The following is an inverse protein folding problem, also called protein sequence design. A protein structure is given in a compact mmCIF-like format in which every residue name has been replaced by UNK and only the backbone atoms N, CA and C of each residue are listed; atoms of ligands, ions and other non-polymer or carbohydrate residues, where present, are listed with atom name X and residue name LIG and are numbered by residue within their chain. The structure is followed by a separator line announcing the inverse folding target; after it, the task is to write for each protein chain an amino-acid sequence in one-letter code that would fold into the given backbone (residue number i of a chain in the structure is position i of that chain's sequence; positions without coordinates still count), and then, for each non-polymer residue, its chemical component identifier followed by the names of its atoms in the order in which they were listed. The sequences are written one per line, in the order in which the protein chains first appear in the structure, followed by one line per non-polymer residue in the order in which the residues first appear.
data_IF_544579670805
#
_entry.id   IF_544579670805
#
_cell.length_a   1.000
_cell.length_b   1.000
_cell.length_c   1.000
_cell.angle_alpha   90.00
_cell.angle_beta   90.00
_cell.angle_gamma   90.00
#
_symmetry.space_group_name_H-M   'P 1'
#
loop_
_entity.id
_entity.type
_entity.pdbx_description
1 polymer ?
#
# COMPACT_ATOMS: atom_id res chain seq x y z
N UNK A 1 -27.15 14.99 0.73
CA UNK A 1 -26.43 14.79 1.39
C UNK A 1 -26.42 13.47 2.46
N UNK A 2 -25.87 12.49 2.51
CA UNK A 2 -26.25 11.43 3.12
C UNK A 2 -25.37 10.98 4.48
N UNK A 3 -25.61 10.62 5.46
CA UNK A 3 -24.78 10.97 6.48
C UNK A 3 -23.89 9.59 6.43
N UNK A 4 -22.62 9.70 6.51
CA UNK A 4 -21.49 8.75 6.88
C UNK A 4 -21.76 7.72 8.76
N UNK A 5 -22.04 6.63 8.01
CA UNK A 5 -22.53 5.81 9.02
C UNK A 5 -21.17 5.87 10.67
N UNK A 6 -21.75 6.27 11.12
CA UNK A 6 -21.51 6.72 12.50
C UNK A 6 -21.49 5.03 13.37
N UNK A 7 -19.57 4.49 13.39
CA UNK A 7 -19.76 3.35 13.93
C UNK A 7 -20.15 3.40 15.60
N UNK A 8 -21.07 3.86 16.07
CA UNK A 8 -21.50 3.28 17.72
C UNK A 8 -22.92 2.25 17.23
N UNK A 9 -22.57 1.10 17.63
CA UNK A 9 -23.81 0.29 17.84
C UNK A 9 -23.10 -0.97 17.46
N UNK A 10 -22.19 -2.06 18.08
CA UNK A 10 -22.62 -4.09 18.30
C UNK A 10 -21.32 -4.62 17.54
N UNK A 11 -19.71 -3.86 17.22
CA UNK A 11 -19.47 -4.88 17.00
C UNK A 11 -18.18 -5.65 18.21
N UNK A 12 -18.66 -5.51 19.58
CA UNK A 12 -17.65 -6.31 20.35
C UNK A 12 -17.55 -7.79 20.29
N UNK A 13 -19.09 -8.42 19.71
CA UNK A 13 -19.15 -10.04 19.88
C UNK A 13 -18.28 -10.72 18.66
N UNK A 14 -18.04 -10.42 17.31
CA UNK A 14 -18.08 -10.67 16.11
C UNK A 14 -16.74 -11.00 16.20
N UNK A 15 -16.67 -9.77 16.63
CA UNK A 15 -14.71 -10.56 16.39
C UNK A 15 -13.69 -11.97 16.96
N UNK A 16 -14.58 -12.17 18.34
CA UNK A 16 -14.05 -13.27 18.95
C UNK A 16 -15.33 -14.71 18.06
N UNK A 17 -16.08 -14.53 17.48
CA UNK A 17 -16.53 -15.51 16.94
C UNK A 17 -15.81 -15.86 15.15
N UNK A 18 -15.52 -15.14 14.85
CA UNK A 18 -14.72 -14.69 13.96
C UNK A 18 -13.07 -15.59 14.13
N UNK A 19 -12.48 -15.39 15.18
CA UNK A 19 -11.39 -16.57 15.59
C UNK A 19 -11.38 -17.47 15.64
N UNK A 20 -12.44 -17.78 16.60
CA UNK A 20 -12.08 -19.47 16.54
C UNK A 20 -13.42 -20.55 15.40
N UNK A 21 -13.58 -20.04 14.63
CA UNK A 21 -14.40 -20.47 13.13
C UNK A 21 -13.04 -21.01 12.07
N UNK A 22 -12.31 -21.55 12.15
CA UNK A 22 -11.46 -22.20 11.96
C UNK A 22 -11.97 -22.80 10.16
N UNK A 23 -11.62 -22.62 9.33
CA UNK A 23 -11.19 -23.11 7.63
C UNK A 23 -12.65 -23.85 7.26
N UNK A 24 -13.33 -23.17 7.03
CA UNK A 24 -14.47 -23.62 5.88
C UNK A 24 -14.19 -23.35 4.52
N UNK A 25 -13.42 -24.77 3.78
CA UNK A 25 -13.54 -24.85 2.28
C UNK A 25 -14.66 -25.06 1.89
N UNK A 26 -15.10 -23.99 1.40
CA UNK A 26 -16.00 -24.09 -0.13
C UNK A 26 -15.45 -24.48 -1.18
N UNK A 27 -14.98 -25.79 -1.48
CA UNK A 27 -14.43 -26.52 -2.86
C UNK A 27 -15.19 -26.09 -3.74
N UNK A 28 -15.48 -24.91 -4.38
CA UNK A 28 -15.77 -23.77 -5.47
C UNK A 28 -14.86 -23.03 -6.04
N UNK A 29 -14.23 -23.25 -7.27
CA UNK A 29 -13.36 -22.73 -7.91
C UNK A 29 -13.80 -21.32 -8.71
N UNK A 30 -13.73 -19.81 -7.75
CA UNK A 30 -14.43 -18.75 -7.44
C UNK A 30 -12.39 -18.34 -8.92
N UNK A 31 -12.84 -18.71 -10.49
CA UNK A 31 -11.91 -18.13 -11.11
C UNK A 31 -12.54 -16.75 -11.27
N UNK A 32 -11.79 -15.60 -10.82
CA UNK A 32 -11.88 -14.36 -11.14
C UNK A 32 -11.41 -13.95 -12.43
N UNK A 33 -11.57 -14.17 -13.83
CA UNK A 33 -10.69 -14.25 -14.89
C UNK A 33 -11.07 -14.70 -16.10
N UNK A 34 -12.06 -15.48 -16.46
CA UNK A 34 -12.31 -15.65 -17.89
C UNK A 34 -13.76 -15.87 -18.38
N UNK A 35 -14.37 -15.41 -18.91
CA UNK A 35 -15.45 -15.06 -19.61
C UNK A 35 -16.86 -16.61 -19.24
N UNK A 36 -17.34 -16.67 -18.42
CA UNK A 36 -18.86 -17.02 -18.23
C UNK A 36 -19.76 -16.31 -17.50
N UNK A 37 -20.85 -16.23 -18.29
CA UNK A 37 -21.94 -14.77 -17.47
C UNK A 37 -22.14 -15.86 -16.08
N UNK A 38 -22.47 -15.08 -14.88
CA UNK A 38 -22.83 -14.84 -13.79
C UNK A 38 -24.49 -14.46 -13.71
N UNK A 39 -25.37 -15.12 -14.21
CA UNK A 39 -26.95 -14.82 -14.26
C UNK A 39 -27.20 -14.96 -12.77
N UNK A 40 -27.11 -13.46 -12.42
CA UNK A 40 -28.41 -13.33 -11.25
C UNK A 40 -28.99 -12.76 -11.99
N UNK A 41 -30.45 -13.04 -11.67
CA UNK A 41 -31.71 -11.96 -12.20
C UNK A 41 -31.51 -10.70 -11.15
N UNK A 42 -31.20 -9.74 -11.26
CA UNK A 42 -31.69 -8.80 -10.90
C UNK A 42 -32.24 -8.20 -12.08
N UNK A 43 -32.80 -7.59 -11.94
CA UNK A 43 -34.38 -7.00 -13.25
C UNK A 43 -33.52 -6.13 -13.45
N UNK A 44 -32.70 -6.24 -14.77
CA UNK A 44 -32.48 -4.68 -15.66
C UNK A 44 -30.90 -4.35 -15.62
N UNK A 45 -30.02 -4.78 -14.43
CA UNK A 45 -28.45 -4.69 -13.96
C UNK A 45 -27.43 -5.10 -15.23
N UNK A 46 -26.67 -4.98 -16.33
CA UNK A 46 -25.85 -5.68 -16.74
C UNK A 46 -24.26 -4.78 -16.26
N UNK A 47 -23.63 -5.49 -15.31
CA UNK A 47 -22.07 -5.26 -14.73
C UNK A 47 -21.62 -5.35 -15.91
N UNK A 48 -20.72 -4.20 -16.25
CA UNK A 48 -19.69 -4.33 -17.37
C UNK A 48 -18.30 -3.70 -16.78
N UNK A 49 -17.15 -4.69 -16.79
CA UNK A 49 -15.95 -4.41 -16.35
C UNK A 49 -15.81 -3.38 -17.85
N UNK A 50 -15.06 -2.44 -17.70
CA UNK A 50 -14.36 -1.13 -18.58
C UNK A 50 -12.65 -1.09 -18.24
N UNK A 51 -12.67 -0.92 -19.56
CA UNK A 51 -10.90 -0.90 -19.51
C UNK A 51 -10.13 -0.25 -18.86
N UNK A 52 -8.94 -0.57 -17.95
CA UNK A 52 -8.21 0.71 -17.07
C UNK A 52 -8.16 1.72 -17.74
N UNK A 53 -8.39 3.08 -17.44
CA UNK A 53 -8.66 4.27 -18.01
C UNK A 53 -7.08 4.68 -16.46
N UNK A 54 -6.12 6.05 -17.12
CA UNK A 54 -5.20 6.13 -16.59
C UNK A 54 -5.17 6.70 -15.55
N UNK A 55 -6.09 6.54 -14.47
CA UNK A 55 -6.18 7.85 -13.03
C UNK A 55 -5.64 7.02 -11.78
N UNK A 56 -5.10 6.16 -11.93
CA UNK A 56 -5.23 4.79 -10.58
C UNK A 56 -3.92 5.33 -9.73
N UNK A 57 -3.09 6.01 -10.62
CA UNK A 57 -2.07 6.51 -9.95
C UNK A 57 -1.62 7.92 -9.92
N UNK A 58 -1.42 8.73 -8.79
CA UNK A 58 -0.77 10.13 -8.45
C UNK A 58 0.87 9.80 -8.39
N UNK A 59 1.88 10.42 -8.77
CA UNK A 59 3.57 10.95 -8.36
C UNK A 59 4.12 12.03 -7.92
N UNK A 60 4.54 12.25 -7.34
CA UNK A 60 5.38 13.21 -6.97
C UNK A 60 6.37 13.45 -6.53
N UNK A 61 7.50 13.28 -7.40
CA UNK A 61 9.00 13.46 -7.37
C UNK A 61 9.28 14.74 -7.01
N UNK A 62 10.06 14.97 -5.78
CA UNK A 62 10.86 15.87 -4.94
C UNK A 62 12.24 16.19 -5.76
N UNK A 63 13.07 17.43 -6.96
CA UNK A 63 14.02 17.60 -6.95
C UNK A 63 13.63 19.06 -6.65
N UNK A 64 15.10 19.22 -5.99
CA UNK A 64 15.87 20.44 -5.12
C UNK A 64 16.77 21.09 -6.17
N UNK A 65 17.27 20.14 -7.45
CA UNK A 65 18.02 21.00 -8.27
C UNK A 65 17.86 22.17 -9.28
N UNK A 66 16.40 22.39 -8.82
CA UNK A 66 16.07 23.06 -10.08
C UNK A 66 15.28 24.95 -9.26
N UNK A 67 16.29 25.41 -8.90
CA UNK A 67 16.00 26.68 -8.88
C UNK A 67 15.90 27.80 -10.09
N UNK A 68 15.30 28.25 -10.55
CA UNK A 68 14.61 28.76 -11.84
C UNK A 68 14.58 28.15 -12.91
N UNK A 69 13.45 28.52 -13.85
CA UNK A 69 12.80 28.45 -15.18
C UNK A 69 11.67 26.87 -15.24
N UNK A 70 10.48 27.69 -15.62
CA UNK A 70 10.04 26.47 -16.13
C UNK A 70 9.91 26.07 -17.65
N UNK A 71 10.26 24.78 -17.46
CA UNK A 71 10.12 24.22 -18.55
C UNK A 71 9.46 22.86 -18.71
N UNK A 72 8.89 22.83 -19.35
CA UNK A 72 7.39 21.65 -19.33
C UNK A 72 8.02 20.29 -19.27
N UNK A 73 8.11 19.71 -18.19
CA UNK A 73 8.42 18.44 -18.25
C UNK A 73 7.92 16.90 -19.44
N UNK A 74 8.38 16.65 -19.93
CA UNK A 74 8.27 15.73 -21.36
C UNK A 74 6.93 14.27 -21.14
N UNK A 75 6.34 14.26 -21.08
CA UNK A 75 5.09 12.93 -21.13
C UNK A 75 6.55 11.73 -20.86
N UNK A 76 6.69 11.15 -19.68
CA UNK A 76 7.04 9.27 -20.02
C UNK A 76 5.94 8.73 -20.84
N UNK A 77 6.67 8.14 -21.85
CA UNK A 77 6.23 6.95 -22.18
C UNK A 77 5.86 5.48 -21.87
N UNK A 78 4.92 5.24 -21.34
CA UNK A 78 4.72 3.69 -21.00
C UNK A 78 4.79 2.57 -21.48
N UNK A 79 5.94 1.43 -21.02
CA UNK A 79 6.36 0.67 -21.81
C UNK A 79 5.12 -0.42 -21.52
N UNK A 80 4.28 0.34 -22.81
CA UNK A 80 3.57 -0.81 -23.77
C UNK A 80 3.26 -0.80 -25.19
N UNK A 81 3.88 0.46 -25.12
CA UNK A 81 4.18 0.36 -26.69
C UNK A 81 4.80 -0.58 -27.70
N UNK A 82 4.12 -1.87 -28.32
CA UNK A 82 4.66 -2.67 -28.94
C UNK A 82 4.22 -3.88 -28.80
N UNK A 83 3.20 -4.59 -28.18
CA UNK A 83 2.47 -5.63 -27.63
C UNK A 83 1.29 -6.06 -28.78
N UNK A 84 1.29 -7.05 -29.92
CA UNK A 84 0.36 -7.31 -30.37
C UNK A 84 -1.09 -7.71 -29.41
N UNK A 85 -2.01 -7.51 -30.25
CA UNK A 85 -3.43 -7.85 -29.14
C UNK A 85 -3.86 -8.94 -29.69
N UNK A 86 -4.13 -10.25 -28.94
CA UNK A 86 -4.34 -11.46 -29.03
C UNK A 86 -5.81 -11.67 -29.74
N UNK A 87 -6.01 -10.93 -30.60
CA UNK A 87 -7.29 -10.69 -31.14
C UNK A 87 -7.26 -11.28 -33.06
N UNK A 88 -5.96 -11.86 -33.32
CA UNK A 88 -5.92 -12.22 -34.51
C UNK A 88 -5.35 -13.90 -35.05
N UNK A 89 -5.67 -14.85 -33.96
CA UNK A 89 -5.84 -16.11 -34.16
C UNK A 89 -6.70 -17.04 -33.82
N UNK A 90 -8.11 -16.84 -33.64
CA UNK A 90 -9.35 -17.94 -33.51
C UNK A 90 -10.50 -17.40 -34.62
N UNK A 91 -9.98 -18.72 -35.24
CA UNK A 91 -11.09 -18.80 -36.01
C UNK A 91 -12.50 -19.68 -35.43
N UNK A 92 -13.34 -20.32 -36.01
CA UNK A 92 -14.71 -21.27 -34.83
C UNK A 92 -14.46 -22.38 -34.22
N UNK A 93 -14.24 -22.43 -33.20
CA UNK A 93 -14.14 -23.98 -32.58
C UNK A 93 -15.56 -24.74 -32.76
N UNK A 94 -15.65 -25.71 -33.14
CA UNK A 94 -16.52 -26.66 -33.29
C UNK A 94 -17.02 -27.35 -31.52
N UNK A 95 -17.65 -27.78 -31.14
CA UNK A 95 -18.20 -28.51 -30.00
C UNK A 95 -17.33 -30.00 -29.79
N UNK A 96 -17.78 -30.35 -28.29
CA UNK A 96 -16.84 -30.98 -27.52
C UNK A 96 -16.42 -32.41 -27.99
N UNK A 97 -15.65 -33.35 -28.28
CA UNK A 97 -15.31 -35.00 -28.12
C UNK A 97 -14.47 -34.92 -29.21
N UNK A 98 -13.18 -35.98 -28.65
CA UNK A 98 -12.48 -36.47 -29.56
C UNK A 98 -11.23 -35.54 -28.77
N UNK A 99 -10.07 -35.99 -28.23
CA UNK A 99 -8.86 -36.25 -27.53
C UNK A 99 -7.98 -37.21 -27.50
N UNK A 100 -8.72 -37.96 -27.03
CA UNK A 100 -7.61 -39.24 -26.53
C UNK A 100 -6.91 -39.72 -27.25
N UNK A 101 -6.49 -39.53 -28.29
CA UNK A 101 -5.74 -40.48 -29.17
C UNK A 101 -4.65 -40.02 -30.39
N UNK A 102 -4.04 -39.36 -29.61
CA UNK A 102 -2.31 -38.93 -29.78
C UNK A 102 -1.38 -38.86 -29.17
N UNK A 103 -1.43 -39.76 -28.42
CA UNK A 103 -0.13 -40.31 -27.71
C UNK A 103 0.35 -41.74 -28.29
N UNK A 104 1.77 -41.06 -29.23
CA UNK A 104 2.45 -42.18 -29.99
C UNK A 104 3.68 -41.23 -31.12
N UNK A 105 5.00 -41.36 -31.23
CA UNK A 105 6.05 -41.08 -31.96
C UNK A 105 5.89 -39.47 -32.26
N UNK A 106 6.82 -39.08 -31.34
CA UNK A 106 8.08 -38.27 -31.30
C UNK A 106 8.97 -38.03 -30.62
N UNK A 107 10.85 -38.00 -31.48
CA UNK A 107 12.03 -38.37 -31.28
C UNK A 107 12.42 -37.46 -29.91
N UNK A 108 13.29 -38.26 -29.36
CA UNK A 108 14.32 -37.43 -28.29
C UNK A 108 14.64 -35.93 -28.59
N UNK A 109 14.35 -35.38 -27.60
CA UNK A 109 14.18 -33.61 -27.83
C UNK A 109 15.76 -33.79 -26.68
N UNK A 110 16.72 -32.50 -27.10
CA UNK A 110 17.75 -32.67 -26.56
C UNK A 110 17.92 -31.57 -24.98
N UNK A 111 19.02 -31.65 -24.36
CA UNK A 111 18.94 -31.16 -22.56
C UNK A 111 18.29 -30.01 -22.50
N UNK A 112 17.64 -29.86 -21.75
CA UNK A 112 16.80 -28.43 -21.01
C UNK A 112 17.94 -27.58 -20.59
N UNK A 113 18.13 -26.53 -21.66
CA UNK A 113 18.40 -25.39 -21.11
C UNK A 113 18.03 -24.67 -20.47
N UNK A 114 18.34 -24.65 -18.63
CA UNK A 114 18.09 -23.44 -18.14
C UNK A 114 17.83 -22.36 -18.56
N UNK A 115 16.76 -21.88 -19.04
CA UNK A 115 16.41 -20.26 -18.90
C UNK A 115 16.83 -19.58 -17.45
N UNK A 116 18.16 -19.29 -17.81
CA UNK A 116 18.64 -18.41 -16.23
C UNK A 116 17.67 -17.32 -16.70
N UNK A 117 16.69 -16.93 -15.25
CA UNK A 117 15.89 -15.83 -15.07
C UNK A 117 16.59 -14.49 -15.23
N UNK A 118 17.05 -14.20 -15.72
CA UNK A 118 18.16 -12.75 -15.85
C UNK A 118 17.04 -11.88 -14.60
N UNK A 119 17.68 -11.76 -13.44
CA UNK A 119 17.17 -10.82 -12.16
C UNK A 119 16.48 -9.41 -12.99
N UNK A 120 15.40 -8.92 -12.95
CA UNK A 120 15.02 -7.20 -13.23
C UNK A 120 15.85 -6.40 -12.77
N UNK A 121 15.80 -5.42 -13.49
CA UNK A 121 16.96 -4.21 -12.42
C UNK A 121 16.39 -3.48 -11.48
N UNK A 122 14.84 -3.93 -11.31
CA UNK A 122 14.56 -3.64 -9.44
C UNK A 122 15.29 -4.73 -8.68
N UNK A 123 15.13 -5.75 -9.30
CA UNK A 123 15.36 -6.66 -8.12
C UNK A 123 16.94 -6.47 -7.69
N UNK A 124 18.25 -6.28 -8.87
CA UNK A 124 18.96 -5.96 -9.16
C UNK A 124 19.29 -4.70 -7.87
N UNK A 125 18.89 -3.85 -8.00
CA UNK A 125 18.81 -2.68 -7.28
C UNK A 125 18.81 -2.87 -6.20
N UNK A 126 17.54 -3.53 -5.35
CA UNK A 126 17.80 -3.93 -3.89
C UNK A 126 18.78 -4.65 -3.48
N UNK A 127 19.39 -5.57 -4.40
CA UNK A 127 21.00 -6.54 -4.08
C UNK A 127 21.75 -5.72 -2.90
N UNK A 128 22.08 -6.58 -1.54
CA UNK A 128 22.90 -6.36 -1.02
C UNK A 128 22.34 -4.92 -0.18
N UNK A 129 21.52 -4.11 -0.25
CA UNK A 129 20.94 -3.16 0.63
C UNK A 129 19.83 -3.24 1.38
N UNK A 130 20.50 -2.92 2.47
CA UNK A 130 19.50 -3.11 3.80
C UNK A 130 18.40 -1.67 3.56
N UNK A 131 16.75 -1.74 3.64
CA UNK A 131 15.56 -1.13 3.79
C UNK A 131 15.27 -1.14 5.18
N UNK A 132 14.79 0.31 5.29
CA UNK A 132 13.87 -0.23 6.61
C UNK A 132 12.31 -0.07 5.98
N UNK A 133 11.32 -0.31 6.77
CA UNK A 133 9.64 0.07 6.57
C UNK A 133 9.44 0.26 7.62
N UNK A 134 8.38 1.06 7.59
CA UNK A 134 7.66 1.76 8.84
C UNK A 134 6.09 0.89 8.36
N UNK A 135 5.22 0.91 9.27
CA UNK A 135 3.81 0.04 9.10
C UNK A 135 4.16 -1.51 8.64
N UNK A 136 4.69 -2.00 8.72
CA UNK A 136 5.41 -3.01 8.09
C UNK A 136 4.14 -4.74 8.72
N UNK A 137 3.26 -3.97 9.77
CA UNK A 137 2.82 -5.10 10.78
C UNK A 137 0.89 -4.40 9.96
N UNK A 138 0.72 -3.57 9.32
CA UNK A 138 -0.48 -3.18 8.72
C UNK A 138 -0.35 -4.07 7.67
N UNK A 139 -2.03 -3.73 6.95
CA UNK A 139 -2.18 -4.16 5.90
C UNK A 139 -1.40 -3.79 4.28
N UNK A 140 -1.07 -2.63 3.74
CA UNK A 140 -0.28 -2.89 2.91
C UNK A 140 1.43 -3.04 3.22
N UNK A 141 1.86 -2.65 4.50
CA UNK A 141 3.27 -3.28 4.95
C UNK A 141 3.69 -4.46 4.58
N UNK A 142 2.62 -5.83 5.14
CA UNK A 142 2.39 -7.11 5.20
C UNK A 142 2.69 -7.53 3.83
N UNK A 143 2.23 -6.82 3.04
CA UNK A 143 2.33 -7.20 1.60
C UNK A 143 3.51 -6.85 0.96
N UNK A 144 3.81 -5.80 1.58
CA UNK A 144 5.52 -4.96 0.97
C UNK A 144 6.48 -6.00 1.58
N UNK A 145 6.47 -6.17 3.06
CA UNK A 145 7.65 -7.18 2.95
C UNK A 145 7.39 -8.61 2.41
N UNK A 146 6.35 -9.21 2.65
CA UNK A 146 6.38 -10.60 1.66
C UNK A 146 6.70 -10.28 0.19
N UNK A 147 6.49 -9.00 -0.43
CA UNK A 147 6.94 -8.90 -1.66
C UNK A 147 8.50 -8.42 -2.02
N UNK A 148 9.05 -7.73 -0.93
CA UNK A 148 10.17 -7.78 -1.04
C UNK A 148 10.91 -9.50 -0.65
N UNK A 149 10.77 -9.95 0.52
CA UNK A 149 11.32 -11.57 0.50
C UNK A 149 11.21 -12.49 -0.78
N UNK A 150 10.00 -12.20 -1.11
CA UNK A 150 9.53 -12.65 -2.68
C UNK A 150 10.34 -12.40 -3.90
N UNK A 151 10.36 -10.94 -4.09
CA UNK A 151 10.89 -10.99 -5.28
C UNK A 151 12.64 -10.35 -5.31
N UNK A 152 13.19 -9.92 -4.42
CA UNK A 152 14.51 -9.75 -4.01
C UNK A 152 15.07 -10.06 -3.18
N UNK A 153 15.39 -11.18 -4.29
CA UNK A 153 16.42 -12.78 -3.54
C UNK A 153 17.64 -12.19 -2.68
N UNK A 154 18.46 -11.34 -3.10
CA UNK A 154 19.82 -10.67 -2.62
C UNK A 154 19.25 -9.61 -1.71
N UNK A 155 18.24 -8.89 -1.57
CA UNK A 155 18.08 -8.25 -0.68
C UNK A 155 18.90 -8.51 0.50
N UNK A 156 19.81 -6.76 1.46
CA UNK A 156 20.38 -7.30 2.61
C UNK A 156 19.11 -7.26 3.46
N UNK A 157 19.20 -7.23 4.72
CA UNK A 157 18.75 -6.79 5.62
C UNK A 157 17.43 -5.47 5.71
N UNK A 158 16.39 -6.17 6.08
CA UNK A 158 14.44 -5.70 6.04
C UNK A 158 14.57 -5.05 7.73
N UNK A 159 14.92 -4.18 8.02
CA UNK A 159 14.43 -3.22 9.43
C UNK A 159 13.31 -2.87 9.11
N UNK A 160 12.47 -3.18 10.44
CA UNK A 160 11.11 -3.23 10.99
C UNK A 160 10.94 -2.47 11.96
N UNK A 161 10.45 -1.00 11.74
CA UNK A 161 10.46 -0.28 13.17
C UNK A 161 8.74 -0.64 13.38
N UNK A 162 8.56 -1.57 14.59
CA UNK A 162 7.45 -1.60 15.20
C UNK A 162 7.26 -1.54 16.71
N UNK A 163 5.78 -0.89 16.70
CA UNK A 163 5.24 -0.51 17.99
C UNK A 163 5.08 -1.40 18.63
N UNK A 164 5.83 -1.53 20.59
CA UNK A 164 5.75 -2.88 21.27
C UNK A 164 3.82 -2.38 21.54
N UNK A 165 3.48 -3.21 21.76
CA UNK A 165 1.63 -3.29 22.16
C UNK A 165 1.29 -4.54 22.85
N UNK A 166 0.32 -4.15 23.34
CA UNK A 166 -0.46 -5.26 24.29
C UNK A 166 -0.07 -6.15 24.97
N UNK A 167 1.55 -6.33 25.54
CA UNK A 167 2.04 -6.72 25.95
C UNK A 167 3.04 -7.39 25.32
N UNK A 168 3.43 -7.27 23.66
CA UNK A 168 4.10 -7.94 23.08
C UNK A 168 5.11 -6.81 22.43
N UNK A 169 6.18 -7.46 22.59
CA UNK A 169 7.41 -6.64 21.99
C UNK A 169 7.68 -6.76 20.63
N UNK A 170 8.79 -6.00 19.84
CA UNK A 170 8.50 -5.94 18.09
C UNK A 170 8.63 -7.26 17.89
N UNK A 171 9.44 -8.23 18.68
CA UNK A 171 10.09 -9.52 17.91
C UNK A 171 8.86 -10.36 18.17
N UNK A 172 8.25 -10.45 19.05
CA UNK A 172 6.68 -11.39 19.10
C UNK A 172 5.84 -10.41 18.54
N UNK A 173 5.79 -9.11 18.03
CA UNK A 173 4.67 -8.52 17.16
C UNK A 173 5.18 -9.05 15.59
N UNK A 174 6.53 -9.37 15.08
CA UNK A 174 7.36 -9.91 13.68
C UNK A 174 6.79 -11.33 13.80
N UNK A 175 7.15 -12.20 14.90
CA UNK A 175 6.49 -13.39 14.90
C UNK A 175 5.22 -13.74 14.32
N UNK A 176 4.44 -13.06 15.40
CA UNK A 176 3.59 -13.26 14.96
C UNK A 176 2.34 -12.54 13.59
N UNK A 177 3.01 -11.19 13.02
CA UNK A 177 2.89 -11.78 11.63
C UNK A 177 2.69 -12.44 10.77
N UNK A 178 4.61 -12.89 11.07
CA UNK A 178 4.62 -14.09 10.07
C UNK A 178 3.99 -15.44 9.94
N UNK A 179 2.76 -15.55 11.39
CA UNK A 179 2.46 -16.28 11.04
C UNK A 179 1.21 -16.83 10.36
N UNK A 180 0.73 -15.30 9.22
CA UNK A 180 -0.41 -15.06 8.68
C UNK A 180 0.02 -15.98 7.67
N UNK A 181 -1.21 -16.92 6.84
CA UNK A 181 -1.02 -17.55 5.53
C UNK A 181 -0.26 -16.11 4.14
N UNK A 182 -0.46 -14.90 4.18
CA UNK A 182 0.62 -14.36 3.43
C UNK A 182 1.38 -14.53 2.91
N UNK A 183 2.39 -15.09 4.22
CA UNK A 183 3.43 -15.82 3.89
C UNK A 183 4.31 -16.88 3.88
N UNK A 184 2.87 -17.91 3.32
CA UNK A 184 2.70 -19.29 3.47
C UNK A 184 4.33 -20.15 2.22
N UNK A 185 3.97 -18.71 1.33
CA UNK A 185 4.63 -19.29 -0.16
C UNK A 185 5.94 -19.07 0.40
N UNK A 186 6.57 -17.86 0.92
CA UNK A 186 7.90 -17.68 1.27
C UNK A 186 8.28 -18.24 2.53
N UNK A 187 7.45 -19.10 3.19
CA UNK A 187 7.81 -19.94 4.28
C UNK A 187 8.29 -21.37 3.55
N UNK A 188 7.22 -22.20 3.02
CA UNK A 188 7.61 -23.32 2.73
C UNK A 188 8.75 -22.95 1.20
N UNK A 189 8.82 -22.20 0.58
CA UNK A 189 10.08 -22.35 -0.47
C UNK A 189 11.47 -21.50 -0.32
N UNK A 190 11.22 -20.88 0.58
CA UNK A 190 12.46 -20.00 0.70
C UNK A 190 12.45 -19.37 2.48
N UNK A 191 11.87 -20.37 3.33
CA UNK A 191 12.14 -20.01 4.92
C UNK A 191 13.38 -19.31 5.11
N UNK A 192 14.84 -19.24 5.10
CA UNK A 192 15.30 -18.59 5.48
C UNK A 192 15.76 -17.27 4.95
N UNK A 193 14.65 -16.85 4.13
CA UNK A 193 15.23 -15.63 4.21
C UNK A 193 14.14 -14.39 4.85
N UNK A 194 13.13 -15.57 6.08
CA UNK A 194 12.97 -14.40 7.21
C UNK A 194 14.14 -14.25 7.94
N UNK A 195 15.19 -15.02 7.72
CA UNK A 195 16.30 -14.72 8.59
C UNK A 195 16.80 -12.86 8.40
N UNK A 196 16.47 -12.31 7.31
CA UNK A 196 16.75 -10.79 6.79
C UNK A 196 15.63 -9.86 7.36
N UNK A 197 14.45 -10.22 8.52
CA UNK A 197 14.16 -9.63 8.86
C UNK A 197 14.66 -8.79 10.44
N UNK A 198 14.67 -7.77 10.57
CA UNK A 198 15.31 -7.17 11.89
C UNK A 198 14.10 -6.55 12.43
N UNK A 199 13.23 -7.20 13.09
CA UNK A 199 12.16 -6.04 14.38
C UNK A 199 12.91 -5.08 15.29
N UNK A 200 12.58 -3.91 14.98
CA UNK A 200 12.79 -2.90 15.91
C UNK A 200 11.83 -2.12 16.96
N UNK A 201 12.28 -2.33 18.38
CA UNK A 201 11.75 -1.63 18.75
C UNK A 201 11.00 0.11 18.80
N UNK A 202 10.13 0.46 18.17
CA UNK A 202 9.89 2.07 18.16
C UNK A 202 8.87 2.41 17.69
N UNK A 203 8.12 3.66 18.37
CA UNK A 203 7.49 4.37 17.91
C UNK A 203 7.36 5.77 17.35
N UNK A 204 6.70 5.62 16.36
CA UNK A 204 6.33 7.18 15.38
C UNK A 204 5.74 8.30 16.15
N UNK A 205 5.18 7.85 17.24
CA UNK A 205 4.30 8.78 18.68
C UNK A 205 5.35 9.77 19.32
N UNK A 206 6.29 9.02 19.28
CA UNK A 206 7.78 9.61 20.05
C UNK A 206 8.94 9.87 19.95
N UNK A 207 9.39 11.07 20.33
CA UNK A 207 10.93 11.92 19.99
C UNK A 207 11.45 11.24 19.78
N UNK A 208 12.70 11.07 18.54
CA UNK A 208 13.21 10.13 17.95
C UNK A 208 12.87 8.78 17.85
N UNK A 209 11.97 8.32 17.62
CA UNK A 209 10.93 7.52 17.50
C UNK A 209 10.97 6.30 18.20
N UNK A 210 11.23 6.99 19.71
CA UNK A 210 11.80 5.82 20.73
C UNK A 210 13.33 4.67 20.43
N UNK A 211 13.64 5.30 19.80
CA UNK A 211 15.00 4.40 19.77
C UNK A 211 15.57 4.13 20.13
N UNK A 212 16.80 2.80 20.63
CA UNK A 212 18.00 2.82 21.55
C UNK A 212 18.98 3.37 20.04
N UNK A 213 19.90 3.82 21.05
CA UNK A 213 20.77 4.05 20.63
C UNK A 213 22.02 3.18 19.59
N UNK A 214 22.06 1.87 20.01
CA UNK A 214 22.62 0.94 19.19
C UNK A 214 21.87 1.04 17.91
N UNK A 215 20.61 1.02 17.98
CA UNK A 215 19.39 0.76 16.49
C UNK A 215 19.13 1.97 15.94
N UNK A 216 19.43 2.87 16.75
CA UNK A 216 19.66 4.24 15.41
C UNK A 216 21.29 4.26 15.11
N UNK A 217 21.99 3.56 15.55
CA UNK A 217 23.44 3.97 15.00
C UNK A 217 23.13 2.95 13.59
N UNK A 218 22.81 1.83 13.93
CA UNK A 218 22.83 0.58 12.59
C UNK A 218 21.80 1.50 12.23
N UNK A 219 20.48 1.54 11.95
CA UNK A 219 19.96 2.23 10.86
C UNK A 219 20.35 3.26 9.80
N UNK A 220 21.33 4.55 10.42
CA UNK A 220 22.00 5.31 10.19
C UNK A 220 23.22 4.73 9.37
N UNK A 221 23.75 3.80 9.54
CA UNK A 221 25.33 3.48 9.15
C UNK A 221 24.47 2.32 7.98
N UNK A 222 23.42 1.20 8.23
CA UNK A 222 23.13 0.66 6.84
C UNK A 222 22.00 0.94 6.22
N UNK A 223 20.94 1.60 6.41
CA UNK A 223 19.58 1.84 5.61
C UNK A 223 20.12 2.17 4.35
N UNK A 224 19.73 1.92 3.36
CA UNK A 224 19.65 2.75 1.86
C UNK A 224 18.27 3.26 1.41
N UNK A 225 17.33 2.73 1.70
CA UNK A 225 15.95 2.87 0.87
C UNK A 225 15.34 2.76 2.40
N UNK A 226 13.98 3.67 2.52
CA UNK A 226 12.74 3.70 3.28
C UNK A 226 11.99 3.46 2.48
N UNK A 227 11.05 2.82 3.04
CA UNK A 227 9.47 3.07 3.17
C UNK A 227 8.49 3.41 3.94
N UNK A 228 7.37 4.56 3.77
CA UNK A 228 7.14 4.84 5.18
C UNK A 228 5.42 4.99 4.51
N UNK A 229 5.26 3.73 5.33
CA UNK A 229 3.85 3.14 5.05
C UNK A 229 2.97 3.23 6.09
N UNK A 230 3.35 3.91 7.29
CA UNK A 230 2.72 4.04 8.89
C UNK A 230 1.81 5.21 8.36
N UNK A 231 0.71 4.61 8.73
CA UNK A 231 -0.49 6.18 8.78
C UNK A 231 -1.43 5.21 10.24
N UNK A 232 -2.05 6.16 10.34
CA UNK A 232 -3.79 6.17 11.19
C UNK A 232 -4.50 6.07 10.13
N UNK A 233 -5.20 4.71 9.61
CA UNK A 233 -6.21 4.80 8.34
C UNK A 233 -7.67 4.76 8.80
N UNK A 234 -7.95 4.98 9.92
CA UNK A 234 -8.97 4.88 11.08
C UNK A 234 -9.86 6.55 10.56
N UNK A 235 -10.83 6.77 10.18
CA UNK A 235 -11.23 7.61 9.58
C UNK A 235 -12.05 8.63 10.71
N UNK A 236 -12.51 8.53 11.45
CA UNK A 236 -12.97 8.56 12.71
C UNK A 236 -12.34 9.09 13.77
N UNK A 237 -10.48 9.15 13.55
CA UNK A 237 -9.83 9.56 14.57
C UNK A 237 -9.24 10.96 14.73
N UNK A 238 -9.18 10.94 16.14
CA UNK A 238 -9.39 12.90 16.70
C UNK A 238 -8.29 13.18 15.77
N UNK A 239 -8.60 14.62 15.74
CA UNK A 239 -7.65 15.58 15.11
C UNK A 239 -6.12 15.31 15.42
N UNK A 240 -5.92 15.52 17.00
CA UNK A 240 -4.17 15.41 17.41
C UNK A 240 -4.01 14.11 17.56
N UNK A 241 -4.59 12.62 17.95
CA UNK A 241 -3.72 11.70 17.34
C UNK A 241 -3.45 11.33 16.00
N UNK A 242 -4.52 11.47 14.70
CA UNK A 242 -3.87 12.01 13.40
C UNK A 242 -2.83 12.81 13.00
N UNK A 243 -2.37 13.83 13.48
CA UNK A 243 -1.53 14.60 13.25
C UNK A 243 -0.11 14.00 13.71
N UNK A 244 -0.27 13.86 15.37
CA UNK A 244 0.70 13.29 16.18
C UNK A 244 1.40 11.94 15.06
N UNK A 245 0.38 11.13 14.39
CA UNK A 245 0.67 10.36 13.91
C UNK A 245 1.14 10.34 12.30
N UNK A 246 0.65 10.98 11.50
CA UNK A 246 0.89 11.35 10.46
C UNK A 246 1.32 12.51 9.98
N UNK A 247 1.69 13.47 10.74
CA UNK A 247 2.66 14.86 10.10
C UNK A 247 3.53 14.86 11.20
N UNK A 248 3.59 14.27 12.86
CA UNK A 248 5.04 14.58 13.51
C UNK A 248 5.78 13.04 13.46
N UNK A 249 4.85 12.05 13.06
CA UNK A 249 5.21 10.76 13.17
C UNK A 249 6.72 10.98 11.62
N UNK A 250 5.63 11.65 10.42
CA UNK A 250 6.68 11.95 9.27
C UNK A 250 7.94 13.07 9.69
N UNK A 251 8.16 13.95 10.38
CA UNK A 251 8.58 14.53 10.82
C UNK A 251 9.72 14.21 11.33
N UNK A 252 9.78 13.15 12.41
CA UNK A 252 10.33 12.23 13.14
C UNK A 252 11.41 11.27 12.42
N UNK A 253 10.67 10.67 11.44
CA UNK A 253 10.92 10.03 10.45
C UNK A 253 12.00 10.30 9.13
N UNK A 254 11.77 11.79 8.91
CA UNK A 254 12.83 12.63 8.40
C UNK A 254 14.05 12.95 8.80
N UNK A 255 13.86 13.25 10.23
CA UNK A 255 15.10 13.79 10.91
C UNK A 255 15.74 12.65 11.01
N UNK A 256 15.29 11.38 11.10
CA UNK A 256 16.23 10.12 10.88
C UNK A 256 16.90 9.93 9.77
N UNK A 257 16.00 9.94 8.73
CA UNK A 257 16.80 10.01 7.06
C UNK A 257 17.91 10.51 7.18
N UNK A 258 17.73 12.30 7.67
CA UNK A 258 18.80 12.92 7.34
C UNK A 258 20.39 12.07 7.91
N UNK A 259 20.60 11.61 9.30
CA UNK A 259 21.42 10.75 9.05
C UNK A 259 21.72 9.53 8.83
N UNK A 260 20.80 9.38 7.89
CA UNK A 260 21.45 7.87 7.02
C UNK A 260 22.75 8.35 6.18
N UNK A 261 23.56 7.50 5.82
CA UNK A 261 25.04 7.68 5.52
C UNK A 261 24.68 7.35 3.45
N UNK A 262 23.73 5.79 3.70
CA UNK A 262 23.63 5.66 2.50
C UNK A 262 22.49 5.54 2.00
N UNK A 263 21.55 6.36 2.17
CA UNK A 263 20.32 6.79 1.66
C UNK A 263 19.85 7.20 0.19
N UNK A 264 19.46 6.07 -0.48
CA UNK A 264 19.01 6.65 -2.26
C UNK A 264 17.89 6.81 -2.66
N UNK A 265 16.81 6.34 -1.44
CA UNK A 265 15.52 6.51 -1.40
C UNK A 265 15.10 6.82 -0.25
N UNK A 266 13.35 7.52 -0.38
CA UNK A 266 12.60 7.65 0.74
C UNK A 266 11.14 7.55 0.14
N UNK A 267 10.48 6.60 0.18
CA UNK A 267 9.52 6.40 -0.35
C UNK A 267 8.16 6.93 0.74
N UNK A 268 7.31 7.58 0.40
CA UNK A 268 6.08 8.15 1.32
C UNK A 268 4.84 7.41 0.80
N UNK A 269 4.24 6.39 1.51
CA UNK A 269 2.94 6.06 1.03
C UNK A 269 1.77 7.43 1.49
N UNK A 270 1.15 7.94 0.66
CA UNK A 270 -0.11 8.82 1.12
C UNK A 270 -1.05 8.39 0.27
N UNK A 271 -2.31 9.13 -0.09
CA UNK A 271 -3.39 9.24 -1.03
C UNK A 271 -3.70 9.92 -1.63
N UNK A 272 -4.33 8.92 -2.63
CA UNK A 272 -5.46 10.44 -3.89
C UNK A 272 -5.83 11.14 -3.21
N UNK A 273 -6.91 10.62 -2.43
CA UNK A 273 -7.84 11.70 -1.74
C UNK A 273 -7.00 12.73 -0.61
N UNK A 274 -5.72 13.03 -0.39
CA UNK A 274 -5.24 13.94 0.29
C UNK A 274 -5.46 15.43 -0.24
N UNK A 275 -5.84 15.54 -1.45
CA UNK A 275 -6.71 16.86 -1.59
C UNK A 275 -7.66 16.66 -2.32
N UNK A 276 -8.80 15.81 -1.78
CA UNK A 276 -10.12 15.65 -2.70
C UNK A 276 -11.44 16.67 -2.46
N UNK A 277 -10.82 17.77 -1.32
CA UNK A 277 -11.76 19.12 -1.36
C UNK A 277 -11.37 20.21 -2.84
N UNK A 278 -10.68 19.59 -3.92
CA UNK A 278 -9.89 20.50 -4.94
C UNK A 278 -10.52 19.49 -5.82
N UNK A 279 -10.78 19.87 -7.28
CA UNK A 279 -12.11 19.80 -8.17
C UNK A 279 -11.07 19.44 -9.57
N UNK A 280 -9.71 19.70 -9.62
CA UNK A 280 -8.82 19.50 -10.31
C UNK A 280 -7.19 19.13 -9.48
N UNK A 281 -6.50 17.71 -9.79
CA UNK A 281 -5.33 17.63 -9.10
C UNK A 281 -4.28 17.18 -9.73
N UNK A 282 -3.14 17.89 -10.04
CA UNK A 282 -2.02 17.38 -10.62
C UNK A 282 -0.87 16.76 -9.45
N UNK A 283 -0.08 16.76 -9.38
CA UNK A 283 0.93 15.70 -9.36
C UNK A 283 1.97 17.10 -8.96
N UNK A 284 1.52 17.90 -7.84
CA UNK A 284 1.90 18.82 -6.98
C UNK A 284 1.96 18.65 -5.63
N UNK A 285 2.98 19.13 -4.61
CA UNK A 285 2.25 19.30 -3.30
C UNK A 285 1.41 20.32 -3.22
N UNK A 286 0.40 20.77 -2.65
CA UNK A 286 -0.33 21.92 -2.36
C UNK A 286 -0.10 22.56 -1.08
N UNK A 287 -0.26 23.75 -1.02
CA UNK A 287 -0.44 24.67 0.17
C UNK A 287 -1.53 24.30 0.64
N UNK A 288 -0.91 24.41 2.43
CA UNK A 288 -2.00 23.77 3.06
C UNK A 288 -2.83 24.63 4.19
N UNK A 289 -4.34 24.03 4.18
CA UNK A 289 -5.54 25.33 4.79
C UNK A 289 -4.93 26.25 5.75
N UNK A 290 -3.73 25.25 7.21
CA UNK A 290 -2.87 25.60 7.60
C UNK A 290 -2.13 25.42 7.96
N UNK A 291 -0.39 26.43 8.15
CA UNK A 291 1.09 25.62 8.22
C UNK A 291 1.01 24.60 9.05
N UNK A 292 1.28 23.72 8.91
CA UNK A 292 1.86 21.95 9.84
C UNK A 292 2.48 22.67 10.89
N UNK A 293 3.36 23.90 11.37
CA UNK A 293 4.22 23.95 12.42
C UNK A 293 3.20 24.61 13.31
N UNK A 294 2.17 25.67 12.97
CA UNK A 294 1.28 26.20 13.48
C UNK A 294 0.26 25.51 14.05
N UNK A 295 -0.45 24.78 13.17
CA UNK A 295 -1.37 23.72 13.60
C UNK A 295 -0.59 22.59 14.90
N UNK A 296 0.93 22.37 15.23
CA UNK A 296 1.24 21.19 16.01
C UNK A 296 1.39 22.68 17.17
N UNK A 297 1.97 23.79 17.32
CA UNK A 297 2.35 24.79 17.92
C UNK A 297 0.67 24.85 18.80
N UNK A 298 -0.33 25.07 18.08
CA UNK A 298 -1.68 25.18 18.71
C UNK A 298 -2.34 23.79 19.53
N UNK A 299 -1.82 22.67 18.86
CA UNK A 299 -2.33 21.23 19.34
C UNK A 299 -1.70 21.41 21.00
N UNK A 300 -0.93 21.97 21.11
CA UNK A 300 0.52 21.13 22.48
C UNK A 300 -0.11 22.26 23.67
N UNK A 301 -1.29 23.32 23.30
CA UNK A 301 -1.94 23.86 24.52
C UNK A 301 -2.94 23.36 24.56
N UNK A 302 -3.61 23.65 23.13
CA UNK A 302 -5.30 23.09 23.06
C UNK A 302 -5.47 22.26 23.29
N UNK A 303 -6.95 22.12 24.73
CA UNK A 303 -7.17 20.71 25.15
C UNK A 303 -8.53 19.99 23.83
N UNK A 304 -8.58 18.91 24.37
CA UNK A 304 -9.64 18.32 23.35
C UNK A 304 -10.80 18.75 22.51
N UNK A 305 -11.39 19.51 23.85
CA UNK A 305 -12.70 20.38 23.42
C UNK A 305 -12.16 21.13 22.47
N UNK A 306 -11.21 21.69 23.35
CA UNK A 306 -11.07 23.41 21.38
C UNK A 306 -10.83 22.36 20.56
N UNK A 307 -10.29 21.77 20.49
CA UNK A 307 -9.64 20.51 19.28
C UNK A 307 -10.60 20.14 18.44
N UNK A 308 -11.66 19.31 19.23
CA UNK A 308 -12.93 19.20 18.74
C UNK A 308 -13.87 20.01 17.93
N UNK A 309 -14.33 21.31 18.28
CA UNK A 309 -14.92 22.42 18.39
C UNK A 309 -13.73 23.26 16.69
N UNK A 310 -12.61 23.45 17.04
CA UNK A 310 -12.35 23.62 15.52
C UNK A 310 -12.12 22.55 14.45
N UNK A 311 -11.73 21.75 14.69
CA UNK A 311 -11.49 20.27 13.57
C UNK A 311 -12.94 20.83 12.25
N UNK A 312 -13.84 20.72 12.34
CA UNK A 312 -15.21 20.95 11.27
C UNK A 312 -14.91 22.37 10.27
N UNK A 313 -13.99 23.43 10.90
CA UNK A 313 -13.28 24.35 10.28
C UNK A 313 -12.04 24.35 9.54
N UNK A 314 -11.08 23.49 9.78
CA UNK A 314 -10.09 22.73 9.40
C UNK A 314 -10.42 22.01 8.30
N UNK A 315 -11.12 21.10 8.32
CA UNK A 315 -12.00 20.11 7.17
C UNK A 315 -12.19 20.64 6.07
N UNK A 316 -12.91 21.70 6.49
CA UNK A 316 -13.44 22.44 5.19
C UNK A 316 -14.64 21.57 4.35
N UNK A 317 -14.08 21.29 3.01
CA UNK A 317 -14.83 20.25 2.20
C UNK A 317 -14.46 18.65 2.43
N UNK A 318 -13.51 18.59 3.03
CA UNK A 318 -12.68 17.39 3.32
C UNK A 318 -13.56 16.17 4.23
N UNK A 319 -13.44 15.17 3.66
CA UNK A 319 -14.59 14.37 4.00
C UNK A 319 -14.26 14.11 5.58
N UNK A 320 -13.13 13.66 6.21
CA UNK A 320 -12.53 13.31 7.65
C UNK A 320 -11.21 13.75 7.44
N UNK A 321 -10.45 13.47 9.13
CA UNK A 321 -9.01 13.92 9.47
C UNK A 321 -8.18 13.33 8.86
N UNK A 322 -7.96 12.06 8.11
CA UNK A 322 -7.09 11.15 7.22
C UNK A 322 -6.90 12.05 6.02
N UNK A 323 -7.64 12.76 5.69
CA UNK A 323 -7.51 13.35 4.03
C UNK A 323 -6.63 14.12 4.39
N UNK A 324 -7.24 15.40 5.69
CA UNK A 324 -6.63 16.42 5.99
C UNK A 324 -4.76 16.52 6.95
N UNK A 325 -4.55 15.00 7.18
CA UNK A 325 -3.33 15.27 8.22
C UNK A 325 -2.36 14.37 7.18
N UNK A 326 -2.99 13.48 5.75
CA UNK A 326 -1.83 13.20 4.67
C UNK A 326 -2.04 14.42 3.87
N UNK A 327 -2.58 15.16 3.79
CA UNK A 327 -2.43 16.74 3.17
C UNK A 327 -1.16 17.36 3.90
N UNK A 328 -1.29 17.57 5.09
CA UNK A 328 -0.18 17.99 5.48
C UNK A 328 0.44 17.20 5.78
N UNK A 329 0.77 16.30 6.32
CA UNK A 329 2.24 15.10 5.55
C UNK A 329 3.03 15.40 4.82
N UNK A 330 1.93 15.85 3.55
CA UNK A 330 3.26 15.86 2.20
C UNK A 330 3.35 17.48 2.46
N UNK A 331 3.07 18.22 3.27
CA UNK A 331 3.75 19.82 3.07
C UNK A 331 5.16 19.64 4.40
N UNK A 332 4.64 18.84 5.38
CA UNK A 332 5.79 18.96 6.34
C UNK A 332 6.74 18.03 5.52
N UNK A 333 6.85 16.66 4.57
CA UNK A 333 7.35 15.97 4.35
C UNK A 333 8.41 17.03 3.25
N UNK A 334 7.80 17.82 2.48
CA UNK A 334 8.61 18.31 1.54
C UNK A 334 9.63 19.80 1.81
N UNK A 335 9.29 20.09 3.28
CA UNK A 335 9.37 20.93 3.97
C UNK A 335 10.74 20.74 5.11
N UNK A 336 10.62 19.53 5.62
CA UNK A 336 11.65 18.73 6.03
C UNK A 336 12.43 17.91 5.39
N UNK A 337 12.09 17.66 3.91
CA UNK A 337 13.07 16.68 3.24
C UNK A 337 14.77 17.33 2.96
N UNK A 338 14.78 18.74 2.57
CA UNK A 338 16.21 19.26 2.57
C UNK A 338 16.70 18.38 1.25
N UNK A 339 18.01 18.02 0.67
CA UNK A 339 18.49 17.18 -0.25
C UNK A 339 17.98 15.85 -0.26
N UNK A 340 17.18 15.15 0.75
CA UNK A 340 16.39 13.77 0.79
C UNK A 340 15.82 13.30 -0.53
N UNK A 341 16.79 12.05 -1.11
CA UNK A 341 15.81 11.46 -2.09
C UNK A 341 14.39 11.06 -2.13
N UNK A 342 13.66 12.06 -1.91
CA UNK A 342 12.36 11.96 -1.84
C UNK A 342 11.08 11.30 -2.80
N UNK A 343 10.06 10.55 -2.60
CA UNK A 343 8.69 10.28 -3.64
C UNK A 343 7.36 9.72 -2.77
N UNK A 344 6.79 10.89 -3.48
CA UNK A 344 5.32 11.02 -3.24
C UNK A 344 4.58 10.02 -3.26
N UNK A 345 4.18 8.95 -3.13
CA UNK A 345 3.06 7.48 -4.15
C UNK A 345 1.93 7.89 -3.42
N UNK A 346 0.77 8.13 -4.21
CA UNK A 346 -0.32 8.42 -3.94
C UNK A 346 -1.39 7.25 -3.96
N UNK A 347 -1.83 6.41 -3.29
CA UNK A 347 -2.80 5.01 -3.66
C UNK A 347 -4.52 5.82 -3.46
N UNK A 348 -5.16 4.99 -4.08
CA UNK A 348 -6.23 5.05 -4.14
C UNK A 348 -7.08 4.35 -3.23
N UNK A 349 -8.67 3.52 -2.88
CA UNK A 349 -8.66 2.82 -2.51
C UNK A 349 -8.15 1.61 -2.38
N UNK A 350 -7.45 1.23 -1.31
CA UNK A 350 -6.20 -0.04 -1.65
C UNK A 350 -7.27 -1.53 -1.21
N UNK A 351 -7.34 -2.10 -1.88
CA UNK A 351 -8.56 -3.51 -1.55
C UNK A 351 -7.59 -4.10 -1.70
N UNK A 352 -8.26 -5.80 -1.90
CA UNK A 352 -8.20 -7.25 -1.82
C UNK A 352 -6.53 -7.12 -3.04
N UNK A 353 -5.94 -8.11 -2.42
CA UNK A 353 -4.68 -8.61 -3.53
C UNK A 353 -5.25 -9.20 -4.82
N UNK A 354 -5.11 -8.85 -6.18
CA UNK A 354 -5.64 -9.72 -6.98
C UNK A 354 -4.94 -10.83 -7.57
N UNK A 355 -3.84 -10.91 -7.74
CA UNK A 355 -2.71 -12.03 -8.33
C UNK A 355 -1.75 -12.82 -7.35
N UNK A 356 -1.12 -11.40 -6.53
CA UNK A 356 -0.15 -12.37 -5.55
C UNK A 356 0.22 -11.94 -4.12
N UNK A 357 0.34 -12.07 -3.23
CA UNK A 357 0.57 -13.94 -3.27
C UNK A 357 -0.47 -14.71 -2.96
N UNK A 358 -1.37 -14.32 -2.64
CA UNK A 358 -2.91 -14.57 -2.82
C UNK A 358 -4.22 -14.20 -2.92
N UNK A 359 -4.62 -14.53 -4.09
CA UNK A 359 -5.89 -13.83 -4.97
C UNK A 359 -6.84 -13.40 -3.50
N UNK A 360 -7.71 -12.47 -3.32
CA UNK A 360 -8.92 -12.28 -2.70
C UNK A 360 -7.98 -12.00 -1.22
N UNK A 361 -6.99 -12.00 -0.84
CA UNK A 361 -6.84 -11.31 0.24
C UNK A 361 -6.69 -10.29 1.05
N UNK A 362 -6.81 -10.11 2.25
CA UNK A 362 -7.21 -8.86 2.73
C UNK A 362 -7.13 -9.03 4.74
N UNK A 363 -6.41 -8.28 5.18
CA UNK A 363 -6.57 -8.48 6.43
C UNK A 363 -7.09 -7.22 7.46
N UNK A 364 -7.74 -6.49 6.53
CA UNK A 364 -8.82 -5.68 7.53
C UNK A 364 -9.81 -5.73 7.03
N UNK A 365 -11.17 -5.16 7.95
CA UNK A 365 -12.60 -4.48 7.22
C UNK A 365 -12.24 -3.18 7.27
N UNK A 366 -11.58 -2.33 6.57
CA UNK A 366 -12.23 -0.93 6.75
C UNK A 366 -12.59 -0.56 5.31
N UNK A 367 -13.59 0.46 5.36
CA UNK A 367 -13.85 0.87 4.00
C UNK A 367 -14.83 0.23 3.02
N UNK A 368 -14.08 0.34 2.07
CA UNK A 368 -14.92 -0.69 1.27
C UNK A 368 -14.43 -2.44 0.95
N UNK A 369 -13.50 -2.68 1.91
CA UNK A 369 -13.10 -3.93 2.19
C UNK A 369 -14.57 -4.41 2.98
N UNK A 370 -14.75 -3.83 4.11
CA UNK A 370 -16.19 -4.42 4.87
C UNK A 370 -17.55 -4.29 4.61
N UNK A 371 -17.38 -3.35 3.07
CA UNK A 371 -18.87 -3.62 2.32
C UNK A 371 -18.86 -5.05 1.84
N UNK A 372 -17.76 -4.84 1.10
CA UNK A 372 -17.29 -6.32 0.11
C UNK A 372 -17.34 -7.68 1.24
N UNK A 373 -16.77 -7.61 2.02
CA UNK A 373 -17.19 -8.83 2.94
C UNK A 373 -18.84 -8.73 3.61
N UNK A 374 -18.97 -7.41 3.61
CA UNK A 374 -20.54 -8.02 4.16
C UNK A 374 -21.65 -8.41 3.23
N UNK A 375 -21.26 -7.53 1.91
CA UNK A 375 -21.94 -8.20 0.85
C UNK A 375 -21.55 -9.57 0.13
N UNK A 376 -20.79 -10.34 0.36
CA UNK A 376 -19.95 -11.48 0.26
C UNK A 376 -20.85 -12.39 1.15
N UNK A 377 -20.93 -12.26 2.59
CA UNK A 377 -21.60 -13.14 3.52
C UNK A 377 -22.69 -13.04 3.50
N UNK A 378 -23.91 -12.07 2.45
CA UNK A 378 -24.97 -11.79 2.52
C UNK A 378 -25.80 -11.01 3.75
N UNK A 379 -24.97 -10.43 4.36
CA UNK A 379 -25.56 -9.51 5.52
C UNK A 379 -25.90 -7.95 5.14
N UNK A 380 -25.23 -7.98 4.42
CA UNK A 380 -25.27 -6.32 3.17
C UNK A 380 -26.18 -6.62 1.78
N UNK A 381 -27.44 -7.00 1.84
CA UNK A 381 -28.66 -7.50 0.82
C UNK A 381 -28.03 -5.79 -0.19
N UNK A 382 -28.65 -4.85 0.62
CA UNK A 382 -28.58 -3.36 -0.47
C UNK A 382 -28.36 -2.28 0.49
N UNK A 383 -27.56 -1.08 -0.17
CA UNK A 383 -26.91 -0.14 -0.03
C UNK A 383 -27.10 1.20 -0.69
N UNK A 384 -27.39 2.00 0.10
CA UNK A 384 -27.89 2.89 -0.88
C UNK A 384 -26.55 3.65 -1.77
N UNK A 385 -26.63 4.31 -3.01
CA UNK A 385 -25.47 4.60 -3.71
C UNK A 385 -26.21 4.71 -5.55
N UNK A 386 -25.30 5.94 -6.08
CA UNK A 386 -25.49 6.25 -7.47
C UNK A 386 -24.94 5.11 -8.03
N UNK A 387 -25.56 4.37 -9.16
CA UNK A 387 -25.08 3.46 -10.18
C UNK A 387 -24.38 3.99 -11.43
N UNK A 388 -24.22 5.21 -11.21
CA UNK A 388 -23.52 6.31 -12.31
C UNK A 388 -21.98 6.55 -11.30
N UNK A 389 -22.03 6.62 -10.32
CA UNK A 389 -20.73 6.31 -9.61
C UNK A 389 -19.85 5.26 -9.57
N UNK A 390 -18.41 5.94 -9.60
CA UNK A 390 -17.31 4.69 -10.10
C UNK A 390 -16.44 4.49 -8.53
N UNK A 391 -16.49 3.37 -8.20
CA UNK A 391 -15.48 2.74 -7.14
C UNK A 391 -14.07 2.90 -7.31
N UNK A 392 -12.68 3.90 -7.13
CA UNK A 392 -11.43 3.78 -7.50
C UNK A 392 -10.53 3.19 -6.36
N UNK A 393 -11.06 1.66 -7.08
CA UNK A 393 -10.42 0.80 -6.48
C UNK A 393 -8.99 0.16 -6.33
N UNK A 394 -8.11 -0.54 -5.96
CA UNK A 394 -6.57 -0.57 -6.17
C UNK A 394 -5.96 -1.84 -5.69
N UNK A 395 -5.61 -2.73 -6.26
CA UNK A 395 -5.37 -4.01 -5.42
C UNK A 395 -4.36 -3.82 -4.82
N UNK A 396 -3.84 -4.09 -3.35
CA UNK A 396 -2.66 -3.91 -2.64
C UNK A 396 -1.33 -4.48 -3.09
N UNK A 397 -1.54 -5.54 -4.10
CA UNK A 397 -0.47 -6.46 -4.43
C UNK A 397 0.39 -5.01 -5.57
N UNK A 398 -0.68 -4.46 -6.33
CA UNK A 398 0.44 -3.38 -7.20
C UNK A 398 0.70 -1.87 -6.66
N UNK A 399 0.16 -1.59 -5.63
CA UNK A 399 0.39 -1.37 -4.65
C UNK A 399 1.85 -1.23 -4.10
N UNK A 400 2.24 -2.49 -3.77
CA UNK A 400 3.27 -2.95 -3.15
C UNK A 400 4.45 -2.78 -4.12
N UNK A 401 3.96 -3.31 -5.60
CA UNK A 401 4.74 -3.48 -6.41
C UNK A 401 5.67 -2.02 -6.79
N UNK A 402 4.13 -1.10 -6.70
CA UNK A 402 4.57 0.27 -7.65
C UNK A 402 5.39 1.31 -6.08
N UNK A 403 5.66 0.57 -4.62
CA UNK A 403 6.32 1.44 -3.95
C UNK A 403 7.82 0.88 -3.85
N UNK A 404 7.90 -0.12 -4.52
CA UNK A 404 9.41 -1.02 -4.69
C UNK A 404 9.92 -0.38 -6.15
N UNK A 405 8.98 -0.12 -7.19
CA UNK A 405 9.50 0.36 -8.39
C UNK A 405 9.85 1.96 -8.14
N UNK A 406 9.00 2.28 -7.57
CA UNK A 406 9.25 3.95 -7.05
C UNK A 406 10.23 4.18 -6.19
N UNK A 407 11.37 3.61 -5.56
CA UNK A 407 12.15 3.67 -4.60
C UNK A 407 13.58 3.08 -5.80
N UNK A 408 13.09 1.82 -6.60
CA UNK A 408 14.33 2.08 -7.70
C UNK A 408 14.28 3.32 -8.58
N UNK A 409 13.33 3.39 -9.36
CA UNK A 409 13.06 5.22 -10.29
C UNK A 409 13.39 6.14 -9.88
N UNK A 410 13.27 6.45 -8.15
CA UNK A 410 13.66 8.13 -7.61
C UNK A 410 15.41 7.26 -7.52
N UNK A 411 15.85 6.71 -7.56
CA UNK A 411 17.19 6.63 -6.79
C UNK A 411 18.44 6.58 -8.24
N UNK A 412 17.72 6.13 -9.24
CA UNK A 412 18.38 5.74 -10.76
C UNK A 412 17.87 6.99 -11.69
N UNK A 413 16.89 7.55 -11.54
CA UNK A 413 16.89 9.46 -11.82
C UNK A 413 17.26 10.26 -10.87
N UNK A 414 18.02 10.46 -11.10
CA UNK A 414 18.55 12.07 -10.09
C UNK A 414 18.02 13.23 -10.36
#
# INVERSE_FOLDING_TARGET
MVPWFNGESGIGGLQSDIAESGAFFLNERVCVGCSREFHARVDGVRLQATPMERRAFAFVCIDHSTTSRHRPMRRIPCVCDGVPTADSLLGPVAGPFALSALAKNCPDEPEAAAIAWTMSPVSEFYADRCVLVTGATGFLGKVLVEKLLWSASDIGTIYLIVRPQNGLDSKQRLDKMLQSNLFDRVRSKYPDRFNKLVAIDGNLMEPELALNQPDMHRLCDDVSVVFHCAATVKFDEALRISVEMNVLGTQRLIALCHKMRNLVSVVHASTAYANCDRPRIVESVYPPPVQPSKLIDAMEWMNDDMIKSLTPHLLGRRPNTYTLTKALAEVQLVEDSGHLPVVIVRPSIIGAVWKEPIPGWMDNLNGATGIFAAVGKGVLTNMCGSTSATADIIPVDIVSNLLIVAAWQRAVNK
#
